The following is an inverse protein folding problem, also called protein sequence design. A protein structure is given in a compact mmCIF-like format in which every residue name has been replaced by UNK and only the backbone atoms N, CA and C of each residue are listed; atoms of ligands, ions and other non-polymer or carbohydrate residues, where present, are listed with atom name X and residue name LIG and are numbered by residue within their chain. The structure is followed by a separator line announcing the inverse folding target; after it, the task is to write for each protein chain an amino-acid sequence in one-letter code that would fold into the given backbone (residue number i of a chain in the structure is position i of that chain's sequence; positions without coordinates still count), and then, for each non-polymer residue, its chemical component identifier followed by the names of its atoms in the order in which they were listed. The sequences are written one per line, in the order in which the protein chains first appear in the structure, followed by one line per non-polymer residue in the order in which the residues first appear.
data_IF_806078890895
#
_entry.id   IF_806078890895
#
_cell.length_a   1.000
_cell.length_b   1.000
_cell.length_c   1.000
_cell.angle_alpha   90.00
_cell.angle_beta   90.00
_cell.angle_gamma   90.00
#
_symmetry.space_group_name_H-M   'P 1'
#
loop_
_entity.id
_entity.type
_entity.pdbx_description
1 polymer ?
#
# COMPACT_ATOMS: atom_id res chain seq x y z
N UNK A 1 0.64 5.76 10.94
CA UNK A 1 -0.40 5.63 10.09
C UNK A 1 -0.74 6.99 9.26
N UNK A 2 -0.74 6.93 7.84
CA UNK A 2 -0.81 8.49 6.79
C UNK A 2 -1.74 7.93 5.46
N UNK A 3 -2.54 8.47 5.39
CA UNK A 3 -3.66 8.38 4.16
C UNK A 3 -3.72 9.21 3.41
N UNK A 4 -3.85 9.19 2.10
CA UNK A 4 -3.33 9.59 0.50
C UNK A 4 -4.32 9.24 0.08
N UNK A 5 -5.27 10.39 -0.47
CA UNK A 5 -5.90 10.24 -1.71
C UNK A 5 -5.12 11.16 -3.08
N UNK A 6 -5.11 10.00 -4.20
CA UNK A 6 -5.08 10.60 -5.20
C UNK A 6 -6.11 10.87 -6.20
N UNK A 7 -6.71 12.54 -6.58
CA UNK A 7 -7.40 12.26 -7.44
C UNK A 7 -7.36 12.36 -8.75
N UNK A 8 -6.18 12.54 -9.07
CA UNK A 8 -5.96 12.07 -10.70
C UNK A 8 -6.73 10.93 -11.33
N UNK A 9 -5.88 9.72 -10.12
CA UNK A 9 -6.02 8.76 -10.27
C UNK A 9 -7.12 7.88 -9.99
N UNK A 10 -8.05 8.26 -9.15
CA UNK A 10 -8.97 7.73 -8.20
C UNK A 10 -8.46 6.73 -7.62
N UNK A 11 -6.91 7.06 -6.03
CA UNK A 11 -6.67 5.83 -5.62
C UNK A 11 -6.82 6.54 -4.29
N UNK A 12 -6.76 5.61 -3.40
CA UNK A 12 -6.72 5.38 -1.73
C UNK A 12 -5.03 4.77 -1.48
N UNK A 13 -4.38 5.65 -0.97
CA UNK A 13 -3.44 4.90 -0.37
C UNK A 13 -3.55 5.09 1.33
N UNK A 14 -3.25 3.72 1.56
CA UNK A 14 -3.73 3.96 3.44
C UNK A 14 -2.13 2.91 3.70
N UNK A 15 -1.01 3.73 4.41
CA UNK A 15 0.07 3.19 4.89
C UNK A 15 0.22 3.07 6.47
N UNK A 16 0.21 2.00 6.68
CA UNK A 16 -0.19 1.68 8.61
C UNK A 16 1.31 1.90 9.14
N UNK A 17 2.41 1.51 8.77
CA UNK A 17 3.62 1.88 9.20
C UNK A 17 4.73 1.98 8.12
N UNK A 18 5.44 2.93 8.67
CA UNK A 18 6.21 3.84 7.98
C UNK A 18 7.24 2.94 7.35
N UNK A 19 7.90 1.89 8.05
CA UNK A 19 9.18 0.71 7.53
C UNK A 19 8.72 0.83 5.90
N UNK A 20 10.33 0.13 5.47
CA UNK A 20 10.58 -0.18 3.84
C UNK A 20 9.62 -1.53 3.78
N UNK A 21 8.83 -1.16 2.38
CA UNK A 21 8.52 -2.13 1.79
C UNK A 21 9.70 -3.36 0.99
N UNK A 22 9.50 -4.44 1.03
CA UNK A 22 10.12 -5.00 0.01
C UNK A 22 9.77 -5.94 -0.72
N UNK A 23 8.30 -6.26 -0.80
CA UNK A 23 7.36 -6.95 -1.95
C UNK A 23 6.50 -6.47 -1.51
N UNK A 24 5.96 -6.52 -3.21
CA UNK A 24 4.42 -5.90 -3.07
C UNK A 24 3.28 -6.92 -4.19
N UNK A 25 2.14 -7.51 -3.50
CA UNK A 25 1.39 -8.48 -3.94
C UNK A 25 0.43 -7.63 -4.35
N UNK A 26 -0.67 -7.96 -5.60
CA UNK A 26 -1.78 -7.75 -5.86
C UNK A 26 -2.67 -8.80 -5.21
N UNK A 27 -3.68 -8.87 -4.04
CA UNK A 27 -3.95 -9.68 -3.38
C UNK A 27 -5.56 -10.31 -3.95
N UNK A 28 -6.04 -8.61 -4.81
CA UNK A 28 -7.17 -8.85 -4.90
C UNK A 28 -7.64 -7.90 -6.25
N UNK A 29 -7.99 -7.55 -7.49
CA UNK A 29 -8.60 -6.42 -8.10
C UNK A 29 -8.00 -5.37 -7.56
N UNK A 30 -7.29 -4.38 -7.91
CA UNK A 30 -7.03 -2.92 -7.33
C UNK A 30 -6.53 -2.92 -6.04
N UNK A 31 -6.36 -4.34 -5.43
CA UNK A 31 -5.92 -4.11 -3.96
C UNK A 31 -4.41 -3.95 -3.84
N UNK A 32 -3.54 -3.85 -3.78
CA UNK A 32 -2.49 -3.88 -3.43
C UNK A 32 -1.60 -4.14 -2.29
N UNK A 33 -1.18 -5.08 -1.52
CA UNK A 33 -0.53 -5.29 -0.34
C UNK A 33 0.87 -5.42 -0.20
N UNK A 34 1.54 -3.98 0.43
CA UNK A 34 3.00 -4.58 0.67
C UNK A 34 3.34 -4.92 2.40
N UNK A 35 4.67 -6.04 1.78
CA UNK A 35 5.13 -6.65 3.01
C UNK A 35 6.61 -6.32 3.61
N UNK A 36 6.64 -6.51 4.37
CA UNK A 36 7.95 -5.99 5.15
C UNK A 36 9.17 -7.15 5.12
N UNK A 37 9.69 -7.17 5.32
CA UNK A 37 11.58 -8.14 5.40
C UNK A 37 10.79 -9.43 6.34
N UNK A 38 10.11 -9.52 7.08
CA UNK A 38 9.67 -10.39 7.96
C UNK A 38 8.04 -11.52 7.58
N UNK A 39 7.95 -10.65 6.20
CA UNK A 39 6.30 -11.09 6.43
C UNK A 39 5.23 -9.97 6.53
#
# INVERSE_FOLDING_TARGET
MRVRYDEQVDILYIRIKETPYYESDEIREGIIMDYDKDG
#
